data_IF_603684057952
#
_entry.id   IF_603684057952
#
_cell.length_a   1.000
_cell.length_b   1.000
_cell.length_c   1.000
_cell.angle_alpha   90.00
_cell.angle_beta   90.00
_cell.angle_gamma   90.00
#
_symmetry.space_group_name_H-M   'P 1'
#
loop_
_entity.id
_entity.type
_entity.pdbx_description
1 polymer ?
#
# COMPACT_ATOMS: atom_id res chain seq x y z
N UNK A 1 -6.42 -14.88 -23.06
CA UNK A 1 -5.64 -14.80 -21.66
C UNK A 1 -5.83 -14.21 -20.61
N UNK A 2 -6.11 -14.06 -19.23
CA UNK A 2 -6.47 -12.91 -18.67
C UNK A 2 -4.95 -11.91 -18.33
N UNK A 3 -5.84 -10.90 -17.79
CA UNK A 3 -4.70 -9.98 -18.27
C UNK A 3 -3.31 -10.00 -16.49
N UNK A 4 -2.26 -9.83 -16.46
CA UNK A 4 -1.33 -10.15 -15.11
C UNK A 4 -2.32 -8.43 -14.07
N UNK A 5 -2.00 -9.31 -12.91
CA UNK A 5 -2.16 -8.19 -11.67
C UNK A 5 -1.40 -7.32 -11.44
N UNK A 6 -0.97 -6.07 -11.21
CA UNK A 6 0.46 -5.14 -11.41
C UNK A 6 0.04 -5.23 -9.84
N UNK A 7 1.23 -6.09 -8.99
CA UNK A 7 1.02 -5.75 -7.60
C UNK A 7 2.23 -4.77 -7.43
N UNK A 8 2.31 -3.94 -6.53
CA UNK A 8 3.03 -3.01 -5.95
C UNK A 8 3.67 -2.87 -4.43
N UNK A 9 4.55 -2.76 -4.75
CA UNK A 9 5.41 -2.82 -2.83
C UNK A 9 5.05 -0.99 -2.39
N UNK A 10 4.37 -0.87 -1.31
CA UNK A 10 4.74 0.50 -0.54
C UNK A 10 5.21 0.45 0.86
N UNK A 11 5.65 1.35 1.16
CA UNK A 11 7.06 1.24 2.72
C UNK A 11 6.32 2.19 3.61
N UNK A 12 5.11 3.51 2.20
CA UNK A 12 4.25 4.94 3.45
C UNK A 12 3.34 5.04 2.81
N UNK A 13 2.99 5.49 2.95
CA UNK A 13 1.83 6.51 2.48
C UNK A 13 1.70 6.99 0.87
N UNK A 14 2.72 8.04 1.00
CA UNK A 14 3.02 8.73 -0.30
C UNK A 14 4.02 7.18 -1.30
N UNK A 15 4.23 6.25 -1.44
CA UNK A 15 4.89 5.50 -1.95
C UNK A 15 3.44 4.84 -2.61
N UNK A 16 2.43 4.41 -1.55
CA UNK A 16 1.13 3.84 -1.77
C UNK A 16 0.12 4.72 -2.98
N UNK A 17 0.29 6.36 -2.40
CA UNK A 17 -0.90 6.89 -3.34
C UNK A 17 0.24 6.97 -4.69
N UNK A 18 1.38 7.14 -5.12
CA UNK A 18 2.22 6.89 -6.02
C UNK A 18 2.01 5.38 -6.87
N UNK A 19 1.73 4.49 -5.86
CA UNK A 19 1.65 3.37 -6.87
C UNK A 19 -0.08 3.19 -7.95
N UNK A 20 -0.84 3.76 -6.83
CA UNK A 20 -2.18 3.39 -7.22
C UNK A 20 -2.50 4.62 -8.86
N UNK A 21 -1.97 5.87 -8.06
CA UNK A 21 -1.69 6.71 -9.60
C UNK A 21 -1.39 6.52 -10.47
N UNK A 22 -0.32 5.64 -10.51
CA UNK A 22 0.41 4.76 -11.98
C UNK A 22 -0.04 3.74 -12.37
N UNK A 23 -1.41 2.96 -11.79
CA UNK A 23 -2.16 2.31 -12.38
C UNK A 23 -1.70 0.94 -11.58
N UNK A 24 -0.87 0.50 -10.74
CA UNK A 24 -1.45 -0.55 -9.83
C UNK A 24 -2.30 -1.32 -9.28
N UNK A 25 -2.55 -2.26 -9.97
CA UNK A 25 -3.73 -3.35 -9.82
C UNK A 25 -3.77 -3.36 -7.84
N UNK A 26 -3.07 -3.70 -7.34
CA UNK A 26 -3.05 -3.86 -5.77
C UNK A 26 -1.31 -3.28 -5.22
N UNK A 27 -1.50 -3.08 -3.92
CA UNK A 27 -0.62 -2.62 -3.56
C UNK A 27 -0.75 -3.73 -2.07
N UNK A 28 1.14 -3.83 -1.96
CA UNK A 28 1.44 -4.71 -0.48
C UNK A 28 1.46 -3.48 0.62
N UNK A 29 1.56 -3.62 1.53
CA UNK A 29 1.80 -2.74 2.91
C UNK A 29 2.46 -3.50 4.35
N UNK A 30 2.95 -2.84 4.98
CA UNK A 30 3.35 -3.44 6.30
C UNK A 30 3.27 -2.62 7.22
N UNK A 31 2.23 -3.29 8.06
CA UNK A 31 1.86 -2.54 9.41
C UNK A 31 3.38 -2.55 10.62
N UNK A 32 3.39 -1.64 11.13
CA UNK A 32 4.19 -1.55 12.08
C UNK A 32 4.39 -2.35 13.11
N UNK A 33 3.38 -3.03 14.00
CA UNK A 33 3.54 -4.13 14.78
C UNK A 33 3.41 -5.47 14.47
N UNK A 34 3.37 -5.59 12.67
CA UNK A 34 3.41 -7.18 11.90
C UNK A 34 4.71 -7.15 10.88
N UNK A 35 5.57 -6.16 11.43
CA UNK A 35 6.69 -6.32 10.35
C UNK A 35 8.02 -6.63 10.96
N UNK A 36 8.18 -7.82 10.18
CA UNK A 36 9.75 -8.62 10.59
C UNK A 36 10.84 -7.26 10.35
N UNK A 37 10.67 -5.83 10.30
CA UNK A 37 11.76 -4.82 10.03
C UNK A 37 11.51 -3.87 10.95
N UNK A 38 11.78 -4.11 12.16
CA UNK A 38 11.43 -3.23 13.31
C UNK A 38 11.86 -1.75 13.13
N UNK A 39 12.89 -1.09 12.07
CA UNK A 39 13.21 0.08 11.96
C UNK A 39 12.54 0.46 10.59
N UNK A 40 11.93 -0.34 9.61
CA UNK A 40 11.26 0.43 9.10
C UNK A 40 9.93 1.27 9.31
N UNK A 41 9.44 2.57 8.65
CA UNK A 41 8.71 3.32 8.57
C UNK A 41 7.54 2.80 9.14
N UNK A 42 6.75 2.19 8.09
CA UNK A 42 5.71 1.06 8.35
C UNK A 42 4.24 2.02 8.13
N UNK A 43 3.02 1.30 8.53
CA UNK A 43 2.03 1.87 8.32
C UNK A 43 1.53 1.57 10.14
N UNK A 44 1.39 3.01 10.43
CA UNK A 44 0.70 2.54 12.16
C UNK A 44 -1.41 2.40 11.59
N UNK A 45 -2.01 2.65 12.65
CA UNK A 45 -3.58 1.81 12.43
C UNK A 45 -4.38 3.40 11.46
N UNK A 46 -3.73 4.48 11.89
CA UNK A 46 -4.51 5.71 11.14
C UNK A 46 -4.23 5.61 9.69
N UNK A 47 -2.71 5.79 9.02
CA UNK A 47 -2.57 5.20 7.80
C UNK A 47 -2.89 4.11 7.63
N UNK A 48 -2.96 2.61 7.75
CA UNK A 48 -3.45 1.47 7.71
C UNK A 48 -5.19 2.36 6.86
N UNK A 49 -6.01 2.87 8.05
CA UNK A 49 -7.48 2.67 7.41
C UNK A 49 -7.20 3.90 6.29
N UNK A 50 -6.38 5.10 6.14
CA UNK A 50 -6.53 6.09 5.61
C UNK A 50 -6.01 5.58 3.87
N UNK A 51 -4.98 4.40 3.98
CA UNK A 51 -4.62 3.83 2.98
C UNK A 51 -5.69 2.63 2.30
N UNK A 52 -6.45 2.02 3.38
CA UNK A 52 -7.61 1.32 2.55
C UNK A 52 -8.66 2.26 1.80
N UNK A 53 -9.56 3.45 2.46
CA UNK A 53 -10.17 4.14 2.29
C UNK A 53 -9.77 5.08 0.52
N UNK A 54 -8.22 4.97 0.59
CA UNK A 54 -7.93 6.07 -0.38
C UNK A 54 -7.98 4.71 -1.94
N UNK A 55 -7.27 3.50 -1.45
CA UNK A 55 -7.59 2.64 -2.39
C UNK A 55 -8.90 2.27 -2.97
N UNK A 56 -10.05 2.38 -2.22
CA UNK A 56 -11.37 2.33 -2.56
C UNK A 56 -11.94 3.51 -3.25
N UNK A 57 -11.02 4.41 -3.13
CA UNK A 57 -11.64 5.86 -4.13
C UNK A 57 -10.77 5.97 -5.21
N UNK A 58 -9.89 5.58 -5.71
CA UNK A 58 -9.14 5.36 -6.68
C UNK A 58 -9.17 4.65 -7.38
N UNK A 59 -8.82 3.38 -7.04
CA UNK A 59 -8.77 2.08 -7.73
C UNK A 59 -10.33 1.54 -7.97
#
# INVERSE_FOLDING_TARGET
>A
MKKPELMAPAGNLDSLKTAVRAGADSVYIGGKDFSARQRAKNFDEEELIQSIRFCHRYG
#
